data_IF_648098871682
#
_entry.id   IF_648098871682
#
_cell.length_a   1.000
_cell.length_b   1.000
_cell.length_c   1.000
_cell.angle_alpha   90.00
_cell.angle_beta   90.00
_cell.angle_gamma   90.00
#
_symmetry.space_group_name_H-M   'P 1'
#
loop_
_entity.id
_entity.type
_entity.pdbx_description
1 polymer ?
#
# COMPACT_ATOMS: atom_id res chain seq x y z
N UNK A 1 -0.50 13.37 18.59
CA UNK A 1 -0.18 13.21 17.18
C UNK A 1 1.00 12.38 17.47
N UNK A 2 1.22 10.90 16.21
CA UNK A 2 2.44 10.52 16.06
C UNK A 2 2.67 10.56 14.89
N UNK A 3 4.59 10.56 14.73
CA UNK A 3 5.23 10.96 13.34
C UNK A 3 4.00 10.32 12.13
N UNK A 4 3.46 8.91 12.47
CA UNK A 4 2.53 8.12 11.79
C UNK A 4 1.07 8.84 10.90
N UNK A 5 0.97 9.24 11.99
CA UNK A 5 -0.54 10.77 11.30
C UNK A 5 -0.25 11.59 10.78
N UNK A 6 1.37 12.34 10.43
CA UNK A 6 1.56 12.90 9.42
C UNK A 6 2.18 12.69 8.45
N UNK A 7 2.06 11.58 8.06
CA UNK A 7 2.45 10.78 7.00
C UNK A 7 1.06 10.96 5.72
N UNK A 8 2.20 11.69 4.31
CA UNK A 8 1.06 12.12 3.31
C UNK A 8 1.05 10.25 2.40
N UNK A 9 -0.35 10.43 2.18
CA UNK A 9 -0.55 8.70 1.37
C UNK A 9 0.09 8.36 0.58
N UNK A 10 1.19 9.03 -0.15
CA UNK A 10 1.57 8.78 -1.16
C UNK A 10 3.04 7.84 -0.63
N UNK A 11 3.50 9.01 0.69
CA UNK A 11 4.81 8.32 1.71
C UNK A 11 4.84 6.83 2.61
N UNK A 12 3.24 6.90 2.54
CA UNK A 12 2.24 5.86 3.18
C UNK A 12 2.74 4.65 2.33
N UNK A 13 2.77 4.80 0.86
CA UNK A 13 2.19 3.66 -0.02
C UNK A 13 4.06 3.13 -0.09
N UNK A 14 4.87 4.32 -0.48
CA UNK A 14 6.23 4.16 -0.48
C UNK A 14 7.22 2.95 0.64
N UNK A 15 6.19 3.50 1.77
CA UNK A 15 7.02 2.85 3.23
C UNK A 15 6.74 1.05 2.48
N UNK A 16 4.99 0.73 2.43
CA UNK A 16 5.03 -0.62 1.97
C UNK A 16 5.85 -0.99 1.11
N UNK A 17 6.07 0.04 0.12
CA UNK A 17 6.63 -1.09 -0.99
C UNK A 17 8.05 -0.90 -1.01
N UNK A 18 8.45 -0.47 0.08
CA UNK A 18 9.69 -0.66 0.87
C UNK A 18 10.01 -1.55 1.24
N UNK A 19 9.18 -2.25 2.05
CA UNK A 19 9.35 -3.62 2.60
C UNK A 19 8.92 -4.62 1.93
N UNK A 20 8.33 -4.58 1.26
CA UNK A 20 8.14 -6.08 0.82
C UNK A 20 9.31 -5.69 -0.53
N UNK A 21 9.89 -5.04 -0.65
CA UNK A 21 10.78 -5.09 -1.78
C UNK A 21 12.57 -5.39 -0.87
N UNK A 22 12.13 -4.75 0.35
CA UNK A 22 13.51 -5.62 1.19
C UNK A 22 13.23 -6.64 1.47
N UNK A 23 12.11 -7.37 1.79
CA UNK A 23 11.91 -9.08 1.85
C UNK A 23 11.97 -9.64 0.25
N UNK A 24 12.64 -9.27 -0.54
CA UNK A 24 12.87 -9.92 -1.37
C UNK A 24 12.00 -9.16 -2.66
N UNK A 25 10.72 -8.87 -2.81
CA UNK A 25 10.02 -8.88 -3.57
C UNK A 25 10.27 -7.89 -4.78
N UNK A 26 9.74 -8.05 -6.35
CA UNK A 26 9.75 -6.55 -6.77
C UNK A 26 8.42 -5.85 -6.80
N UNK A 27 8.21 -4.44 -6.87
CA UNK A 27 7.76 -3.86 -6.25
C UNK A 27 7.48 -3.21 -7.57
N UNK A 28 5.82 -2.55 -7.46
CA UNK A 28 5.68 -1.65 -8.64
C UNK A 28 4.35 -0.73 -7.84
N UNK A 29 4.55 0.34 -7.53
CA UNK A 29 3.42 1.35 -7.20
C UNK A 29 2.51 2.10 -8.05
N UNK A 30 1.07 1.84 -7.93
CA UNK A 30 0.57 2.32 -9.06
C UNK A 30 -0.50 3.59 -8.71
N UNK A 31 0.00 4.47 -10.16
CA UNK A 31 -0.24 5.81 -10.12
C UNK A 31 -2.20 6.14 -9.97
N UNK A 32 -2.51 6.06 -8.71
CA UNK A 32 -3.87 5.73 -9.44
C UNK A 32 -4.65 7.00 -10.05
N UNK A 33 -5.85 5.88 -10.57
CA UNK A 33 -7.39 6.04 -11.26
C UNK A 33 -7.09 4.63 -12.47
N UNK A 34 -8.30 3.99 -11.99
CA UNK A 34 -8.80 2.64 -13.05
C UNK A 34 -7.78 1.12 -12.14
N UNK A 35 -6.77 1.21 -11.02
CA UNK A 35 -6.54 0.20 -11.12
C UNK A 35 -7.28 -0.83 -9.69
N UNK A 36 -8.75 -0.45 -9.88
CA UNK A 36 -9.54 -1.49 -9.11
C UNK A 36 -9.69 -1.22 -7.62
N UNK A 37 -8.33 -0.22 -7.09
CA UNK A 37 -7.74 -0.34 -5.63
C UNK A 37 -6.63 -0.37 -5.40
N UNK A 38 -6.00 -0.82 -6.13
CA UNK A 38 -4.62 -1.48 -5.69
C UNK A 38 -4.08 -0.74 -6.02
N UNK A 39 -2.61 -0.43 -4.33
CA UNK A 39 -1.61 0.56 -4.62
C UNK A 39 -0.25 0.05 -4.69
N UNK A 40 0.15 -0.86 -4.83
CA UNK A 40 1.10 -1.85 -4.91
C UNK A 40 0.92 -2.98 -5.36
N UNK A 41 1.68 -3.79 -6.32
CA UNK A 41 1.65 -4.93 -6.67
C UNK A 41 2.90 -5.09 -6.59
N UNK A 42 3.61 -6.50 -5.53
CA UNK A 42 4.42 -7.02 -5.41
C UNK A 42 4.75 -8.53 -6.34
N UNK A 43 6.00 -9.26 -6.23
CA UNK A 43 6.02 -10.36 -6.97
C UNK A 43 7.56 -10.77 -6.42
N UNK A 44 7.42 -11.90 -6.35
CA UNK A 44 8.58 -12.84 -5.89
C UNK A 44 8.19 -14.29 -6.29
N UNK A 45 8.99 -14.64 -7.34
CA UNK A 45 8.95 -16.29 -7.65
C UNK A 45 7.26 -16.29 -8.49
N UNK A 46 6.65 -17.11 -7.70
CA UNK A 46 5.14 -17.41 -8.27
C UNK A 46 4.39 -17.00 -7.13
N UNK A 47 4.36 -16.00 -6.24
CA UNK A 47 4.03 -15.05 -5.56
C UNK A 47 3.05 -13.92 -6.04
N UNK A 48 2.32 -13.46 -6.43
CA UNK A 48 1.54 -12.01 -7.02
C UNK A 48 0.61 -11.57 -5.64
N UNK A 49 1.23 -10.64 -5.09
CA UNK A 49 0.37 -9.34 -4.00
C UNK A 49 0.14 -8.65 -4.57
N UNK A 50 -1.61 -8.37 -4.57
CA UNK A 50 -2.26 -6.84 -4.59
C UNK A 50 -2.27 -5.92 -3.44
N UNK A 51 -1.87 -5.32 -3.38
CA UNK A 51 -1.50 -4.71 -2.19
C UNK A 51 -2.85 -3.31 -2.12
N UNK A 52 -3.85 -2.89 -1.13
CA UNK A 52 -4.57 -1.60 -0.99
C UNK A 52 -4.01 -0.93 -0.04
N UNK A 53 -3.56 0.16 0.59
CA UNK A 53 -3.01 0.84 1.48
C UNK A 53 -4.09 2.39 2.09
N UNK A 54 -4.87 2.22 2.84
CA UNK A 54 -5.76 3.01 3.69
C UNK A 54 -5.26 3.52 4.52
N UNK A 55 -4.80 4.93 4.85
CA UNK A 55 -4.64 5.59 5.55
C UNK A 55 -6.00 6.36 6.05
N UNK A 56 -6.66 6.13 7.32
CA UNK A 56 -7.72 6.46 7.85
C UNK A 56 -6.95 6.45 9.52
N UNK A 57 -6.71 8.29 9.72
CA UNK A 57 -6.60 8.72 11.03
C UNK A 57 -7.46 8.83 12.10
N UNK A 58 -8.69 8.68 11.71
CA UNK A 58 -10.11 9.22 12.98
C UNK A 58 -10.91 7.35 12.82
N UNK A 59 -10.95 6.63 11.46
CA UNK A 59 -12.18 6.18 11.21
C UNK A 59 -11.67 4.50 10.78
N UNK A 60 -12.35 3.73 11.22
CA UNK A 60 -11.94 2.42 11.04
C UNK A 60 -11.94 2.26 9.47
N UNK A 61 -11.53 0.95 9.57
CA UNK A 61 -11.05 0.34 8.00
C UNK A 61 -12.89 0.01 7.69
N UNK A 62 -13.90 -0.08 6.78
CA UNK A 62 -15.28 -0.96 6.41
C UNK A 62 -15.27 -2.47 5.80
N UNK A 63 -16.13 -2.85 5.40
CA UNK A 63 -16.13 -4.41 4.87
C UNK A 63 -16.25 -3.28 3.69
N UNK A 64 -16.68 -2.67 2.88
CA UNK A 64 -16.77 -2.35 1.74
C UNK A 64 -15.32 -1.89 0.82
N UNK A 65 -14.41 -2.00 1.71
CA UNK A 65 -12.95 -1.60 1.33
C UNK A 65 -12.15 -2.65 1.35
N UNK A 66 -12.62 -3.37 1.31
CA UNK A 66 -11.92 -4.84 1.52
C UNK A 66 -12.25 -5.73 0.14
#
# INVERSE_FOLDING_TARGET
>A
MTLIDQLKPHVFKKIIAETYKRSGFRVKITKGSHDYGVDVFAEKRKDKIYIQAKLYLKQKVNLKAV
#
